data_IF_632497565830
#
_entry.id   IF_632497565830
#
_cell.length_a   1.000
_cell.length_b   1.000
_cell.length_c   1.000
_cell.angle_alpha   90.00
_cell.angle_beta   90.00
_cell.angle_gamma   90.00
#
_symmetry.space_group_name_H-M   'P 1'
#
loop_
_entity.id
_entity.type
_entity.pdbx_description
1 polymer ?
#
# COMPACT_ATOMS: atom_id res chain seq x y z
N UNK A 1 -9.11 12.54 21.77
CA UNK A 1 -8.78 11.96 20.63
C UNK A 1 -7.49 11.72 19.96
N UNK A 2 -6.95 10.84 20.51
CA UNK A 2 -5.80 10.80 19.61
C UNK A 2 -6.01 10.67 17.72
N UNK A 3 -5.02 11.57 17.38
CA UNK A 3 -5.50 11.23 15.63
C UNK A 3 -5.19 9.56 15.42
N UNK A 4 -5.56 9.19 14.21
CA UNK A 4 -5.55 7.96 13.67
C UNK A 4 -4.65 7.90 12.79
N UNK A 5 -4.34 6.79 12.97
CA UNK A 5 -2.84 6.32 11.84
C UNK A 5 -3.24 4.61 11.06
N UNK A 6 -3.37 4.56 9.77
CA UNK A 6 -3.62 3.57 8.80
C UNK A 6 -2.29 2.61 8.76
N UNK A 7 -1.57 1.86 9.27
CA UNK A 7 -1.00 1.31 9.09
C UNK A 7 -0.83 0.30 7.24
N UNK A 8 0.28 0.31 6.72
CA UNK A 8 1.04 -0.35 5.18
C UNK A 8 2.00 -0.73 5.49
N UNK A 9 1.93 -1.87 4.37
CA UNK A 9 3.42 -2.46 4.31
C UNK A 9 4.31 -1.59 2.80
N UNK A 10 5.05 -0.98 3.68
CA UNK A 10 5.91 -0.35 1.97
C UNK A 10 7.08 -0.98 1.57
N UNK A 11 6.75 -1.33 0.11
CA UNK A 11 7.87 -1.81 -0.74
C UNK A 11 8.65 -0.62 -1.20
N UNK A 12 9.87 -1.06 -1.30
CA UNK A 12 11.18 -0.01 -2.19
C UNK A 12 12.28 -0.29 -2.55
N UNK A 13 13.02 0.37 -2.78
CA UNK A 13 14.67 0.02 -3.37
C UNK A 13 15.50 0.42 -2.81
N UNK A 14 16.39 0.34 -2.20
CA UNK A 14 17.28 0.84 -1.34
C UNK A 14 18.40 1.44 -2.25
N UNK A 15 19.62 2.34 -1.68
CA UNK A 15 20.96 2.53 -2.46
C UNK A 15 21.85 1.41 -3.30
N UNK A 16 21.41 0.38 -2.49
CA UNK A 16 22.38 -0.55 -3.07
C UNK A 16 21.45 -1.38 -4.31
N UNK A 17 20.20 -0.75 -4.24
CA UNK A 17 19.76 -1.53 -5.77
C UNK A 17 18.39 -2.84 -4.94
N UNK A 18 18.70 -2.98 -3.95
CA UNK A 18 18.04 -4.00 -3.17
C UNK A 18 16.37 -3.77 -2.72
N UNK A 19 15.50 -4.62 -3.01
CA UNK A 19 14.24 -4.16 -2.35
C UNK A 19 14.16 -4.76 -1.15
N UNK A 20 13.64 -3.68 -0.51
CA UNK A 20 12.70 -4.36 0.86
C UNK A 20 11.65 -3.48 1.15
N UNK A 21 11.20 -4.12 2.20
CA UNK A 21 9.78 -4.10 2.50
C UNK A 21 9.74 -3.71 4.12
N UNK A 22 8.93 -2.91 5.00
CA UNK A 22 8.89 -2.13 6.20
C UNK A 22 7.41 -2.16 6.36
N UNK A 23 6.60 -2.04 8.04
CA UNK A 23 5.72 -1.48 8.00
C UNK A 23 5.81 0.03 8.36
N UNK A 24 5.30 0.54 7.54
CA UNK A 24 4.76 2.36 7.54
C UNK A 24 3.27 2.54 7.98
N UNK A 25 3.30 3.70 8.25
CA UNK A 25 1.71 4.24 8.68
C UNK A 25 1.50 5.58 7.90
N UNK A 26 -0.02 5.96 7.66
CA UNK A 26 -0.36 7.13 6.95
C UNK A 26 -1.23 7.79 7.56
N UNK A 27 -0.53 8.67 8.19
CA UNK A 27 -0.97 9.98 9.69
C UNK A 27 -0.95 11.08 9.02
N UNK A 28 -1.36 12.01 9.52
CA UNK A 28 -1.44 13.20 9.21
C UNK A 28 -2.96 13.65 9.16
N UNK A 29 -4.00 12.76 9.86
CA UNK A 29 -5.42 13.11 9.74
C UNK A 29 -5.70 14.14 10.47
N UNK A 30 -6.49 14.93 10.42
CA UNK A 30 -6.99 16.35 10.91
C UNK A 30 -8.59 15.99 11.04
N UNK A 31 -9.76 16.38 12.35
CA UNK A 31 -10.53 16.18 12.40
C UNK A 31 -11.42 17.49 12.60
N UNK A 32 -11.87 17.39 10.68
CA UNK A 32 -12.51 18.48 10.19
C UNK A 32 -14.00 17.93 9.10
N UNK A 33 -14.73 19.16 8.56
CA UNK A 33 -15.38 19.00 8.14
C UNK A 33 -14.97 18.56 6.67
N UNK A 34 -15.09 17.42 6.10
CA UNK A 34 -14.59 16.93 5.05
C UNK A 34 -16.03 17.58 3.80
N UNK A 35 -16.67 17.21 4.16
CA UNK A 35 -18.07 17.81 3.18
C UNK A 35 -19.01 18.68 3.53
N UNK A 36 -19.87 19.39 3.18
CA UNK A 36 -20.78 20.26 3.51
C UNK A 36 -22.30 19.76 4.19
N UNK A 37 -22.51 20.27 5.12
CA UNK A 37 -23.43 19.09 5.72
C UNK A 37 -23.41 17.90 6.10
N UNK A 38 -21.76 17.32 6.46
CA UNK A 38 -21.64 16.02 7.09
C UNK A 38 -21.28 16.41 8.41
N UNK A 39 -21.20 15.54 9.02
CA UNK A 39 -20.75 15.71 10.51
C UNK A 39 -19.07 15.34 10.39
N UNK A 40 -17.88 16.01 11.32
CA UNK A 40 -16.86 16.06 11.26
C UNK A 40 -16.06 14.76 11.29
N UNK A 41 -15.11 14.53 10.26
CA UNK A 41 -14.29 13.16 10.77
C UNK A 41 -12.55 13.65 10.54
N UNK A 42 -12.37 12.61 10.37
CA UNK A 42 -10.50 12.20 10.32
C UNK A 42 -10.32 12.16 8.91
N UNK A 43 -9.46 13.15 8.76
CA UNK A 43 -9.50 13.28 7.21
C UNK A 43 -7.89 13.28 6.68
N UNK A 44 -7.29 12.84 5.81
CA UNK A 44 -5.52 13.35 5.16
C UNK A 44 -5.77 12.74 4.14
N UNK A 45 -4.95 14.15 3.00
CA UNK A 45 -5.03 13.43 1.73
C UNK A 45 -2.97 13.16 1.71
N UNK A 46 -3.16 12.38 1.18
CA UNK A 46 -1.66 11.64 0.66
C UNK A 46 -1.36 11.59 -0.29
N UNK A 47 -2.00 11.89 -1.65
CA UNK A 47 -1.56 11.98 -2.72
C UNK A 47 -2.44 13.23 -3.30
N UNK A 48 -2.07 14.24 -4.44
CA UNK A 48 -3.17 15.14 -5.21
C UNK A 48 -3.21 14.67 -6.25
N UNK A 49 -2.63 13.29 -7.05
CA UNK A 49 -2.21 12.76 -8.67
C UNK A 49 -3.47 12.15 -9.07
N UNK A 50 -3.65 12.25 -10.39
CA UNK A 50 -4.65 11.70 -11.04
C UNK A 50 -4.44 10.03 -10.93
N UNK A 51 -5.66 10.06 -10.69
CA UNK A 51 -5.06 7.96 -10.26
C UNK A 51 -5.82 6.94 -11.14
N UNK A 52 -5.18 6.70 -11.40
CA UNK A 52 -5.96 5.37 -12.78
C UNK A 52 -6.38 3.94 -11.52
N UNK A 53 -7.85 3.57 -11.52
CA UNK A 53 -7.98 1.95 -10.63
C UNK A 53 -7.89 1.12 -11.84
N UNK A 54 -7.13 -0.06 -11.08
CA UNK A 54 -6.54 -1.20 -12.03
C UNK A 54 -7.93 -2.43 -10.72
N UNK A 55 -8.58 -3.41 -11.19
CA UNK A 55 -8.84 -4.42 -10.75
C UNK A 55 -7.95 -5.77 -11.00
N UNK A 56 -7.59 -6.73 -10.25
CA UNK A 56 -7.06 -7.71 -10.63
C UNK A 56 -7.68 -8.72 -9.89
N UNK A 57 -7.49 -10.17 -10.60
CA UNK A 57 -8.49 -11.16 -10.09
C UNK A 57 -6.55 -12.23 -10.31
N UNK A 58 -6.35 -13.06 -9.18
CA UNK A 58 -5.24 -13.47 -9.35
C UNK A 58 -5.73 -15.10 -8.58
N UNK A 59 -5.74 -15.88 -9.96
CA UNK A 59 -5.74 -17.57 -9.72
C UNK A 59 -5.23 -17.93 -8.25
N UNK A 60 -6.24 -18.66 -7.84
CA UNK A 60 -5.40 -19.13 -6.09
C UNK A 60 -4.19 -20.47 -6.95
N UNK A 61 -3.39 -19.97 -5.92
CA UNK A 61 -2.16 -20.73 -6.17
C UNK A 61 -1.23 -20.20 -7.14
N UNK A 62 -1.76 -19.02 -7.88
CA UNK A 62 -0.96 -18.40 -8.75
C UNK A 62 0.36 -18.11 -7.72
N UNK A 63 1.92 -18.27 -8.90
CA UNK A 63 3.06 -17.64 -8.34
C UNK A 63 3.96 -16.39 -9.89
N UNK A 64 4.28 -16.04 -9.39
CA UNK A 64 4.53 -14.70 -10.24
C UNK A 64 6.53 -15.00 -10.07
N UNK A 65 7.25 -14.32 -11.50
CA UNK A 65 8.57 -14.32 -11.20
C UNK A 65 8.84 -12.71 -10.90
N UNK A 66 10.01 -12.11 -10.24
CA UNK A 66 11.04 -11.43 -9.60
C UNK A 66 10.22 -10.53 -10.71
N UNK A 67 9.35 -9.56 -10.27
CA UNK A 67 9.73 -8.23 -10.99
C UNK A 67 9.13 -6.99 -10.23
N UNK A 68 9.53 -5.60 -10.64
CA UNK A 68 9.03 -4.95 -10.19
C UNK A 68 7.63 -4.10 -10.11
N UNK A 69 7.08 -3.62 -9.28
CA UNK A 69 5.59 -2.96 -9.42
C UNK A 69 6.29 -1.99 -10.72
N UNK A 70 4.88 -1.66 -11.91
CA UNK A 70 5.58 -0.51 -13.15
C UNK A 70 5.22 0.09 -12.74
N UNK A 71 4.82 0.78 -11.80
CA UNK A 71 4.30 2.43 -11.54
C UNK A 71 4.76 2.55 -10.03
N UNK A 72 4.74 3.46 -9.19
CA UNK A 72 4.28 3.79 -7.51
C UNK A 72 2.64 3.54 -7.78
N UNK A 73 2.41 2.54 -6.97
CA UNK A 73 1.02 2.12 -6.61
C UNK A 73 0.59 1.48 -4.89
N UNK A 74 -0.56 2.06 -4.68
CA UNK A 74 -1.27 1.53 -3.33
C UNK A 74 -2.39 0.24 -4.21
N UNK A 75 -1.89 -0.49 -2.89
CA UNK A 75 -2.60 -1.92 -3.62
C UNK A 75 -3.17 -2.69 -2.22
N UNK A 76 -4.87 -2.60 -2.46
CA UNK A 76 -5.78 -3.13 -1.82
C UNK A 76 -6.13 -4.80 -1.80
N UNK A 77 -6.40 -5.69 -1.44
CA UNK A 77 -6.76 -7.51 -1.53
C UNK A 77 -8.12 -6.90 -0.83
N UNK A 78 -9.00 -7.14 -1.96
CA UNK A 78 -10.34 -7.37 -0.88
C UNK A 78 -10.79 -8.74 -0.56
N UNK A 79 -10.30 -9.84 -1.11
CA UNK A 79 -10.46 -11.48 -0.72
C UNK A 79 -9.65 -12.19 -0.82
N UNK A 80 -9.28 -13.38 0.00
CA UNK A 80 -8.34 -14.11 -0.07
C UNK A 80 -6.71 -13.46 0.58
N UNK A 81 -5.63 -14.06 0.18
CA UNK A 81 -4.50 -13.82 1.12
C UNK A 81 -3.18 -13.63 -0.52
N UNK A 82 -2.61 -12.95 -0.36
CA UNK A 82 -1.44 -12.69 -1.22
C UNK A 82 0.04 -12.51 -0.56
N UNK A 83 1.24 -12.63 -1.19
CA UNK A 83 2.08 -12.76 -0.06
C UNK A 83 3.15 -11.71 -1.61
N UNK A 84 4.65 -11.47 -0.85
CA UNK A 84 5.44 -10.56 -1.06
C UNK A 84 6.37 -10.60 -0.95
N UNK A 85 7.47 -11.17 -2.13
CA UNK A 85 8.74 -11.00 -1.10
C UNK A 85 9.96 -10.26 -1.89
N UNK A 86 10.51 -9.81 -0.76
CA UNK A 86 11.62 -8.48 -1.30
C UNK A 86 13.10 -9.32 -1.88
N UNK A 87 13.92 -8.35 -2.32
CA UNK A 87 15.04 -8.63 -2.04
C UNK A 87 15.86 -8.83 -0.84
N UNK A 88 15.36 -8.84 0.19
CA UNK A 88 16.07 -8.54 1.35
C UNK A 88 16.10 -9.76 1.96
N UNK A 89 15.10 -10.77 1.36
CA UNK A 89 14.83 -12.38 2.24
C UNK A 89 13.05 -12.00 2.95
N UNK A 90 12.96 -11.30 2.88
CA UNK A 90 11.15 -10.50 3.60
C UNK A 90 10.26 -11.45 2.53
N UNK A 91 9.29 -12.34 3.61
CA UNK A 91 8.00 -12.72 2.44
C UNK A 91 6.90 -12.13 3.74
N UNK A 92 5.75 -11.21 2.94
CA UNK A 92 4.74 -10.84 4.04
C UNK A 92 3.29 -11.19 3.11
N UNK A 93 2.70 -11.97 4.18
CA UNK A 93 1.28 -12.40 3.80
C UNK A 93 0.22 -11.50 4.13
N UNK A 94 -0.29 -10.72 3.14
CA UNK A 94 -1.10 -9.93 3.60
C UNK A 94 -2.78 -10.78 2.98
N UNK A 95 -4.07 -10.37 4.17
CA UNK A 95 -5.20 -10.42 3.64
C UNK A 95 -6.03 -9.35 3.35
N UNK A 96 -7.10 -9.76 3.17
CA UNK A 96 -8.30 -8.73 2.93
C UNK A 96 -7.96 -7.08 3.83
N UNK A 97 -7.83 -5.99 3.37
CA UNK A 97 -8.08 -4.98 4.07
C UNK A 97 -6.36 -4.21 4.44
N UNK A 98 -5.77 -5.15 4.17
CA UNK A 98 -3.99 -4.75 4.35
C UNK A 98 -3.46 -4.13 3.04
N UNK A 99 -3.26 -3.03 3.55
CA UNK A 99 -2.85 -2.08 2.45
C UNK A 99 -1.27 -2.46 2.35
N UNK A 100 -1.12 -2.06 1.00
CA UNK A 100 0.70 -2.14 0.16
C UNK A 100 0.89 -1.23 -0.60
N UNK A 101 2.26 -0.34 -0.24
CA UNK A 101 2.50 0.38 -1.43
C UNK A 101 4.23 -0.34 -1.82
N UNK A 102 3.69 -0.42 -3.37
CA UNK A 102 4.92 -0.96 -4.47
C UNK A 102 5.68 0.34 -4.93
N UNK A 103 6.90 0.79 -4.10
CA UNK A 103 7.73 1.85 -5.00
C UNK A 103 8.96 1.33 -5.21
N UNK A 104 9.06 -0.23 -5.27
CA UNK A 104 10.31 -0.53 -6.08
C UNK A 104 11.06 -0.48 -7.14
N UNK A 105 10.64 0.55 -7.97
CA UNK A 105 10.80 0.96 -9.68
C UNK A 105 12.35 1.36 -9.52
N UNK A 106 13.08 0.33 -10.68
CA UNK A 106 14.13 0.46 -10.54
C UNK A 106 15.51 -0.50 -10.12
N UNK A 107 14.47 -1.95 -9.84
CA UNK A 107 15.21 -2.72 -9.16
C UNK A 107 15.99 -3.57 -10.47
#
# INVERSE_FOLDING_TARGET
MASPAIPYWRVWVDADGISRQARHALEGHQFTLFAEGAAPLWSARHSKETTTLITLVLPAGSVYDWHENPKPQWIVPLQGSWAVETMDGQTVTMGAGELSFGGDQGT
#
